data_IF_250149079187
#
_entry.id   IF_250149079187
#
_cell.length_a   1.000
_cell.length_b   1.000
_cell.length_c   1.000
_cell.angle_alpha   90.00
_cell.angle_beta   90.00
_cell.angle_gamma   90.00
#
_symmetry.space_group_name_H-M   'P 1'
#
loop_
_entity.id
_entity.type
_entity.pdbx_description
1 polymer ?
#
# COMPACT_ATOMS: atom_id res chain seq x y z
N UNK A 1 -7.21 13.65 10.17
CA UNK A 1 -6.15 13.15 11.04
C UNK A 1 -5.28 11.88 10.04
N UNK A 2 -4.16 12.16 10.39
CA UNK A 2 -2.90 11.57 9.11
C UNK A 2 -2.80 10.49 9.97
N UNK A 3 -2.95 9.27 9.22
CA UNK A 3 -3.49 7.79 9.66
C UNK A 3 -1.40 7.55 9.56
N UNK A 4 -1.34 6.72 11.23
CA UNK A 4 0.46 6.41 11.64
C UNK A 4 0.54 5.28 10.10
N UNK A 5 1.89 6.25 9.30
CA UNK A 5 2.29 5.21 8.50
C UNK A 5 2.72 3.81 8.90
N UNK A 6 2.21 2.88 8.30
CA UNK A 6 2.62 1.31 8.22
C UNK A 6 4.60 1.16 8.05
N UNK A 7 4.69 0.25 8.62
CA UNK A 7 6.06 -0.63 8.51
C UNK A 7 5.44 -1.77 7.42
N UNK A 8 5.95 -1.98 6.31
CA UNK A 8 6.06 -3.56 5.77
C UNK A 8 7.10 -4.14 5.61
N UNK A 9 7.56 -5.09 5.89
CA UNK A 9 8.73 -6.22 6.45
C UNK A 9 8.67 -6.84 5.16
N UNK A 10 10.08 -6.83 4.26
CA UNK A 10 10.18 -7.45 3.40
C UNK A 10 11.27 -9.03 3.42
N UNK A 11 10.14 -10.20 3.37
CA UNK A 11 11.00 -11.24 3.69
C UNK A 11 10.71 -11.98 2.92
N UNK A 12 11.64 -12.13 1.98
CA UNK A 12 12.60 -13.20 0.93
C UNK A 12 12.67 -14.77 1.36
N UNK A 13 11.57 -15.43 0.54
CA UNK A 13 12.00 -16.67 0.67
C UNK A 13 12.31 -17.31 -0.58
N UNK A 14 13.84 -17.03 -0.47
CA UNK A 14 14.25 -17.81 -1.73
C UNK A 14 15.75 -18.42 -0.95
N UNK A 15 16.13 -19.24 -1.77
CA UNK A 15 17.29 -20.36 -1.35
C UNK A 15 18.73 -19.04 -1.13
N UNK A 16 19.03 -17.98 -2.09
CA UNK A 16 20.27 -17.51 -2.02
C UNK A 16 19.94 -15.97 -0.81
N UNK A 17 18.72 -16.17 -0.13
CA UNK A 17 18.76 -14.93 0.69
C UNK A 17 19.14 -15.88 2.44
N UNK A 18 18.95 -16.80 2.39
CA UNK A 18 19.40 -17.90 3.62
C UNK A 18 20.72 -19.19 2.93
N UNK A 19 21.69 -18.60 2.32
CA UNK A 19 22.92 -19.45 1.72
C UNK A 19 23.47 -20.93 2.22
N UNK A 20 22.90 -20.86 3.62
CA UNK A 20 23.62 -22.24 4.04
C UNK A 20 22.84 -23.71 4.59
N UNK A 21 21.65 -23.63 4.34
CA UNK A 21 20.67 -24.24 4.83
C UNK A 21 19.40 -25.27 3.59
N UNK A 22 18.84 -26.54 3.91
CA UNK A 22 18.36 -26.83 2.70
C UNK A 22 16.86 -26.15 3.16
N UNK A 23 16.05 -26.80 2.59
CA UNK A 23 14.57 -25.73 2.48
C UNK A 23 13.82 -25.63 3.91
N UNK A 24 13.88 -27.09 5.07
CA UNK A 24 13.73 -26.37 5.72
C UNK A 24 14.28 -25.58 7.02
N UNK A 25 15.20 -25.57 6.95
CA UNK A 25 16.21 -24.47 7.82
C UNK A 25 16.04 -23.20 7.24
N UNK A 26 15.89 -22.84 5.61
CA UNK A 26 15.19 -21.91 5.03
C UNK A 26 14.05 -20.72 5.41
N UNK A 27 12.74 -22.08 6.05
CA UNK A 27 11.66 -22.19 6.32
C UNK A 27 11.79 -21.14 7.86
N UNK A 28 12.44 -22.18 8.60
CA UNK A 28 12.81 -21.33 10.01
C UNK A 28 13.89 -20.00 10.35
N UNK A 29 14.52 -19.96 9.49
CA UNK A 29 14.84 -18.64 9.36
C UNK A 29 14.27 -17.82 8.96
N UNK A 30 13.40 -17.91 7.90
CA UNK A 30 12.35 -16.90 7.48
C UNK A 30 11.70 -16.31 8.57
N UNK A 31 10.82 -17.48 9.22
CA UNK A 31 10.45 -17.37 10.49
C UNK A 31 10.84 -16.30 11.29
N UNK A 32 12.22 -16.87 11.62
CA UNK A 32 12.69 -16.15 12.84
C UNK A 32 13.20 -15.01 12.35
N UNK A 33 13.35 -14.39 11.28
CA UNK A 33 13.39 -13.12 10.83
C UNK A 33 12.20 -12.53 10.52
N UNK A 34 11.37 -12.94 10.09
CA UNK A 34 9.92 -12.40 10.61
C UNK A 34 9.83 -11.80 12.16
N UNK A 35 9.83 -12.32 13.11
CA UNK A 35 9.72 -12.23 14.21
C UNK A 35 10.78 -11.11 14.59
N UNK A 36 11.67 -10.93 14.55
CA UNK A 36 12.62 -9.92 14.53
C UNK A 36 12.42 -8.63 13.54
N UNK A 37 11.74 -8.55 12.43
CA UNK A 37 10.83 -7.35 11.87
C UNK A 37 9.89 -7.14 12.77
N UNK A 38 9.04 -8.01 12.96
CA UNK A 38 8.07 -7.94 14.04
C UNK A 38 8.24 -7.04 15.48
N UNK A 39 9.55 -7.56 15.88
CA UNK A 39 9.49 -7.03 17.08
C UNK A 39 10.69 -5.81 17.56
N UNK A 40 10.80 -5.47 15.85
CA UNK A 40 11.36 -4.10 14.93
C UNK A 40 10.26 -3.16 14.87
N UNK A 41 8.77 -3.40 14.61
CA UNK A 41 7.73 -2.31 14.58
C UNK A 41 7.39 -2.84 12.88
N UNK A 42 7.72 -3.78 12.41
CA UNK A 42 6.57 -4.18 11.78
C UNK A 42 5.15 -4.62 11.40
N UNK A 43 4.17 -3.27 11.26
CA UNK A 43 2.61 -3.87 11.11
C UNK A 43 2.12 -5.30 10.05
N UNK A 44 3.08 -5.02 9.19
CA UNK A 44 2.79 -6.35 8.13
C UNK A 44 3.99 -6.72 7.64
N UNK A 45 4.36 -8.60 7.45
CA UNK A 45 5.51 -9.32 6.53
C UNK A 45 4.49 -9.18 5.44
N UNK A 46 5.33 -9.03 4.56
CA UNK A 46 5.45 -9.18 2.73
C UNK A 46 6.21 -10.59 2.62
N UNK A 47 6.02 -11.51 2.02
CA UNK A 47 6.47 -12.80 1.92
C UNK A 47 6.14 -12.66 0.52
N UNK A 48 7.75 -13.33 -0.31
CA UNK A 48 7.74 -13.29 -1.16
C UNK A 48 8.76 -14.57 -1.80
N UNK A 49 8.04 -15.14 -2.81
CA UNK A 49 8.82 -16.41 -3.16
C UNK A 49 9.76 -16.27 -4.29
N UNK A 50 9.49 -15.55 -4.91
CA UNK A 50 10.15 -14.72 -6.49
C UNK A 50 11.16 -13.92 -6.03
N UNK A 51 12.49 -13.70 -6.73
CA UNK A 51 13.10 -12.55 -7.18
C UNK A 51 13.02 -12.19 -7.63
N UNK A 52 12.10 -10.54 -7.51
CA UNK A 52 12.21 -9.56 -9.40
C UNK A 52 13.23 -8.53 -9.08
N UNK A 53 14.85 -9.18 -9.09
CA UNK A 53 15.64 -8.67 -9.06
C UNK A 53 16.05 -8.69 -10.72
N UNK A 54 16.36 -7.56 -11.55
CA UNK A 54 16.95 -8.25 -12.96
C UNK A 54 17.72 -9.16 -12.87
N UNK A 55 17.54 -10.26 -13.87
CA UNK A 55 18.43 -11.34 -14.35
C UNK A 55 18.46 -12.28 -13.21
N UNK A 56 17.75 -12.68 -11.76
CA UNK A 56 16.61 -13.55 -11.55
C UNK A 56 16.32 -14.69 -12.22
N UNK A 57 16.75 -15.76 -12.56
CA UNK A 57 15.58 -16.75 -13.14
C UNK A 57 14.10 -16.92 -12.27
N UNK A 58 13.43 -16.95 -13.13
CA UNK A 58 11.80 -17.60 -12.31
C UNK A 58 11.50 -19.28 -12.07
N UNK A 59 11.20 -19.13 -11.12
CA UNK A 59 10.70 -20.92 -10.49
C UNK A 59 9.51 -20.64 -10.90
N UNK A 60 9.22 -21.91 -10.90
CA UNK A 60 8.08 -22.74 -11.56
C UNK A 60 7.19 -22.19 -10.33
N UNK A 61 5.73 -22.31 -10.95
CA UNK A 61 4.86 -22.18 -9.83
C UNK A 61 4.59 -23.03 -8.46
N UNK A 62 4.59 -24.49 -8.85
CA UNK A 62 4.79 -25.42 -7.65
C UNK A 62 5.86 -25.09 -6.57
N UNK A 63 7.11 -24.48 -7.32
CA UNK A 63 8.42 -24.04 -6.67
C UNK A 63 7.90 -22.78 -5.20
N UNK A 64 7.42 -22.22 -6.61
CA UNK A 64 6.94 -20.64 -5.25
C UNK A 64 5.73 -21.02 -4.04
N UNK A 65 4.65 -21.65 -4.90
CA UNK A 65 4.14 -22.20 -3.57
C UNK A 65 4.71 -22.86 -2.32
N UNK A 66 5.44 -24.13 -2.77
CA UNK A 66 6.30 -25.00 -1.84
C UNK A 66 7.19 -23.81 -1.00
N UNK A 67 7.66 -22.61 -1.26
CA UNK A 67 8.31 -21.77 -0.42
C UNK A 67 7.75 -20.74 0.33
N UNK A 68 6.25 -19.99 -0.18
CA UNK A 68 5.45 -18.94 0.11
C UNK A 68 4.79 -19.80 1.45
N UNK A 69 3.69 -20.57 1.01
CA UNK A 69 2.89 -21.10 1.76
C UNK A 69 2.62 -21.52 2.87
N UNK A 70 3.81 -22.35 3.20
CA UNK A 70 4.13 -23.03 4.67
C UNK A 70 4.40 -21.91 5.75
N UNK A 71 5.54 -20.73 5.39
CA UNK A 71 5.76 -19.20 5.48
C UNK A 71 4.38 -18.85 6.08
N UNK A 72 3.63 -18.43 4.90
CA UNK A 72 2.69 -17.95 4.81
C UNK A 72 1.16 -18.58 6.41
N UNK A 73 1.32 -19.61 6.47
CA UNK A 73 0.25 -20.66 7.11
C UNK A 73 0.97 -20.32 8.70
N UNK A 74 2.75 -20.84 8.62
CA UNK A 74 3.08 -20.72 10.21
C UNK A 74 2.86 -18.95 11.24
N UNK A 75 3.07 -17.99 9.55
CA UNK A 75 3.22 -16.35 10.60
C UNK A 75 1.84 -16.28 10.64
N UNK A 76 0.50 -16.75 9.64
CA UNK A 76 -0.85 -16.60 10.78
C UNK A 76 -0.86 -17.14 11.62
N UNK A 77 -0.53 -18.37 12.23
CA UNK A 77 -1.04 -18.93 13.31
C UNK A 77 -0.41 -18.32 14.30
N UNK A 78 0.53 -17.49 13.87
CA UNK A 78 1.22 -16.52 15.61
C UNK A 78 0.65 -15.43 15.66
N UNK A 79 -0.25 -14.84 14.84
CA UNK A 79 -1.21 -13.57 14.53
C UNK A 79 -0.28 -12.50 13.36
N UNK A 80 0.71 -12.88 13.11
CA UNK A 80 1.34 -12.04 11.95
C UNK A 80 -0.22 -11.41 10.96
N UNK A 81 -0.17 -10.17 10.26
CA UNK A 81 -0.38 -9.83 9.29
C UNK A 81 0.34 -9.77 7.89
N UNK A 82 0.01 -10.75 7.33
CA UNK A 82 0.26 -11.35 6.12
C UNK A 82 0.27 -10.92 4.90
N UNK A 83 1.10 -10.17 4.17
CA UNK A 83 0.92 -9.89 2.56
C UNK A 83 1.72 -10.77 1.55
N UNK A 84 1.59 -11.06 0.46
CA UNK A 84 2.27 -12.19 -0.28
C UNK A 84 2.39 -11.26 -1.71
N UNK A 85 3.85 -11.23 -1.53
CA UNK A 85 4.05 -10.49 -3.16
C UNK A 85 4.43 -11.42 -4.19
N UNK A 86 3.51 -11.58 -5.12
CA UNK A 86 3.23 -12.59 -6.39
C UNK A 86 2.86 -11.98 -7.50
N UNK A 87 2.85 -12.12 -8.62
CA UNK A 87 2.58 -12.43 -9.56
C UNK A 87 1.11 -13.50 -10.21
N UNK A 88 1.50 -13.95 -9.72
CA UNK A 88 0.38 -15.37 -9.46
C UNK A 88 -0.51 -15.34 -9.50
N UNK A 89 -1.46 -16.18 -9.79
CA UNK A 89 -3.24 -16.12 -8.88
C UNK A 89 -3.02 -16.94 -8.51
N UNK A 90 -2.73 -18.22 -8.74
CA UNK A 90 -2.32 -19.86 -8.01
C UNK A 90 -1.43 -19.39 -6.76
N UNK A 91 -0.63 -18.51 -6.82
CA UNK A 91 0.09 -18.58 -5.53
C UNK A 91 -0.66 -17.95 -4.71
N UNK A 92 -1.66 -16.18 -4.88
CA UNK A 92 -2.10 -15.46 -4.83
C UNK A 92 -3.66 -16.50 -3.95
N UNK A 93 -3.90 -17.28 -4.61
CA UNK A 93 -5.61 -17.89 -4.30
C UNK A 93 -4.79 -19.05 -2.65
N UNK A 94 -4.08 -19.59 -3.25
CA UNK A 94 -2.99 -20.55 -2.06
C UNK A 94 -2.89 -19.87 -0.80
N UNK A 95 -2.15 -18.48 -0.87
CA UNK A 95 -2.26 -17.76 0.55
C UNK A 95 -2.90 -16.99 0.90
N UNK A 96 -3.94 -17.06 0.13
CA UNK A 96 -5.50 -16.81 1.20
C UNK A 96 -6.28 -17.40 1.65
N UNK A 97 -6.07 -18.64 0.99
CA UNK A 97 -6.48 -19.65 1.70
C UNK A 97 -5.93 -20.25 2.84
N UNK A 98 -4.17 -19.68 2.85
CA UNK A 98 -3.71 -20.13 4.19
C UNK A 98 -4.08 -18.84 5.13
N UNK A 99 -4.66 -17.79 4.70
CA UNK A 99 -5.03 -16.54 5.78
C UNK A 99 -4.02 -15.35 5.73
N UNK A 100 -3.56 -15.11 4.65
CA UNK A 100 -2.66 -14.26 4.01
C UNK A 100 -4.00 -12.99 4.00
N UNK A 101 -3.93 -11.89 4.27
CA UNK A 101 -4.24 -10.73 4.26
C UNK A 101 -4.54 -9.59 3.41
N UNK A 102 -3.51 -9.49 2.36
CA UNK A 102 -3.16 -8.94 1.67
C UNK A 102 -1.96 -9.14 0.26
N UNK A 103 -2.81 -9.06 -1.11
CA UNK A 103 -1.99 -9.71 -1.80
C UNK A 103 -1.21 -8.63 -2.60
N UNK A 104 0.12 -8.39 -2.96
CA UNK A 104 1.10 -7.17 -3.41
C UNK A 104 1.49 -7.84 -4.47
N UNK A 105 1.00 -7.51 -5.71
CA UNK A 105 0.67 -7.97 -6.90
C UNK A 105 1.75 -6.72 -7.57
N UNK A 106 2.90 -6.62 -7.95
CA UNK A 106 3.83 -6.00 -8.59
C UNK A 106 3.28 -5.64 -10.33
N UNK A 107 2.34 -6.55 -10.79
CA UNK A 107 2.27 -6.46 -11.88
C UNK A 107 0.58 -5.59 -12.13
N UNK A 108 0.06 -5.09 -11.30
CA UNK A 108 -1.33 -4.59 -10.83
C UNK A 108 -2.73 -5.17 -12.12
N UNK A 109 -2.35 -6.47 -11.94
CA UNK A 109 -3.23 -7.45 -12.51
C UNK A 109 -2.78 -8.13 -13.89
N UNK A 110 -1.82 -7.30 -14.43
CA UNK A 110 -1.11 -7.11 -15.80
C UNK A 110 -0.50 -8.25 -16.35
N UNK A 111 0.16 -9.13 -15.34
CA UNK A 111 0.77 -10.78 -15.69
C UNK A 111 -0.12 -11.64 -15.80
N UNK A 112 -1.60 -11.91 -14.67
CA UNK A 112 -2.04 -13.06 -14.30
C UNK A 112 -3.50 -12.32 -14.61
N UNK A 113 -4.45 -13.02 -16.17
CA UNK A 113 -5.80 -12.51 -15.84
C UNK A 113 -6.68 -13.10 -14.83
N UNK A 114 -6.21 -14.09 -14.18
CA UNK A 114 -6.94 -14.82 -13.32
C UNK A 114 -6.76 -13.94 -11.64
N UNK A 115 -5.66 -12.95 -11.59
CA UNK A 115 -5.33 -12.33 -10.46
C UNK A 115 -6.48 -11.76 -9.69
N UNK A 116 -7.34 -10.75 -10.37
CA UNK A 116 -7.93 -9.96 -10.00
C UNK A 116 -9.46 -11.04 -9.58
N UNK A 117 -9.81 -12.08 -10.33
CA UNK A 117 -10.79 -12.27 -9.69
C UNK A 117 -10.43 -13.29 -8.41
N UNK A 118 -9.23 -13.56 -7.98
CA UNK A 118 -8.54 -14.57 -7.32
C UNK A 118 -8.71 -13.25 -6.02
N UNK A 119 -8.42 -12.16 -6.16
CA UNK A 119 -8.36 -11.36 -4.95
C UNK A 119 -10.10 -11.10 -4.66
N UNK A 120 -10.76 -10.53 -5.51
CA UNK A 120 -12.17 -10.29 -5.87
C UNK A 120 -12.79 -11.02 -4.85
N UNK A 121 -12.53 -12.27 -4.98
CA UNK A 121 -13.18 -13.45 -4.29
C UNK A 121 -13.08 -13.52 -2.54
N UNK A 122 -12.17 -12.53 -2.49
CA UNK A 122 -11.83 -12.27 -1.07
C UNK A 122 -11.92 -11.42 -0.42
N UNK A 123 -11.62 -11.24 0.96
CA UNK A 123 -11.69 -9.99 2.34
C UNK A 123 -9.96 -9.57 1.60
N UNK A 124 -9.07 -9.86 1.03
CA UNK A 124 -8.10 -9.32 1.18
C UNK A 124 -7.64 -8.13 0.80
N UNK A 125 -6.85 -6.98 1.18
CA UNK A 125 -6.32 -6.02 0.17
C UNK A 125 -5.60 -6.21 -1.08
N UNK A 126 -5.55 -5.24 -1.85
CA UNK A 126 -4.87 -5.81 -3.08
C UNK A 126 -4.01 -4.49 -3.34
N UNK A 127 -2.41 -4.65 -3.04
CA UNK A 127 -1.68 -3.55 -3.85
C UNK A 127 -1.63 -3.43 -5.65
N UNK A 128 -2.18 -2.87 -5.70
CA UNK A 128 -1.93 -2.62 -7.45
C UNK A 128 -0.99 -1.55 -7.82
N UNK A 129 0.69 -1.89 -8.31
CA UNK A 129 1.76 -1.15 -8.58
C UNK A 129 1.71 -0.78 -9.82
N UNK A 130 2.33 0.37 -10.31
CA UNK A 130 2.55 0.49 -11.93
C UNK A 130 3.46 -0.10 -12.54
N UNK A 131 3.27 -0.86 -13.31
CA UNK A 131 3.61 -1.85 -14.15
C UNK A 131 3.43 -1.64 -15.61
N UNK A 132 5.01 -1.42 -16.36
CA UNK A 132 5.14 -1.72 -17.70
C UNK A 132 5.30 -3.22 -18.91
N UNK A 133 6.13 -3.70 -17.65
CA UNK A 133 6.77 -4.65 -17.95
C UNK A 133 7.93 -6.12 -17.03
N UNK A 134 7.72 -6.76 -17.26
CA UNK A 134 8.85 -7.31 -16.72
C UNK A 134 10.31 -7.42 -16.79
N UNK A 135 11.07 -7.99 -15.33
CA UNK A 135 12.21 -7.19 -15.11
C UNK A 135 13.27 -7.29 -15.94
N UNK A 136 13.18 -8.32 -17.02
CA UNK A 136 14.06 -8.57 -18.28
C UNK A 136 13.74 -7.40 -18.72
N UNK A 137 12.72 -6.43 -19.05
CA UNK A 137 12.66 -6.00 -20.28
C UNK A 137 12.11 -4.46 -19.89
N UNK A 138 11.53 -4.09 -18.49
CA UNK A 138 10.89 -3.06 -18.06
C UNK A 138 12.24 -1.97 -17.81
N UNK A 139 13.26 -2.10 -17.77
CA UNK A 139 14.26 -0.59 -17.99
C UNK A 139 13.93 -0.03 -19.36
N UNK A 140 14.12 -0.71 -20.49
CA UNK A 140 13.98 -0.30 -21.99
C UNK A 140 12.62 0.34 -22.12
N UNK A 141 11.60 0.28 -21.02
CA UNK A 141 10.19 1.01 -21.09
C UNK A 141 9.92 2.49 -20.10
N UNK A 142 11.34 3.29 -19.85
CA UNK A 142 11.56 4.05 -18.46
C UNK A 142 11.59 5.38 -19.59
N UNK A 143 10.99 5.54 -20.57
CA UNK A 143 10.60 6.72 -21.37
C UNK A 143 8.86 7.41 -21.18
N UNK A 144 9.67 8.41 -20.63
CA UNK A 144 8.37 9.15 -20.70
C UNK A 144 8.76 10.57 -20.76
N UNK A 145 7.60 11.31 -21.41
CA UNK A 145 7.19 12.50 -21.97
C UNK A 145 7.45 13.36 -20.09
N UNK A 146 5.85 13.23 -19.72
CA UNK A 146 5.65 13.48 -18.01
C UNK A 146 5.72 11.86 -17.27
N UNK A 147 6.61 11.65 -16.36
CA UNK A 147 6.35 10.64 -15.72
C UNK A 147 5.45 10.54 -14.54
N UNK A 148 5.29 11.91 -13.94
CA UNK A 148 3.95 11.65 -13.06
C UNK A 148 2.54 11.81 -13.28
N UNK A 149 2.63 12.55 -14.96
CA UNK A 149 0.78 12.55 -15.15
C UNK A 149 0.77 11.10 -16.32
N UNK A 150 2.14 10.34 -16.35
CA UNK A 150 1.91 9.38 -17.53
C UNK A 150 1.62 7.85 -16.03
N UNK A 151 1.94 7.91 -15.16
CA UNK A 151 1.82 6.54 -13.99
C UNK A 151 0.72 6.89 -13.38
N UNK A 152 0.45 8.56 -12.90
CA UNK A 152 -1.04 8.66 -12.29
C UNK A 152 -2.39 8.14 -13.16
N UNK A 153 -1.92 8.49 -15.01
CA UNK A 153 -2.91 7.54 -15.58
C UNK A 153 -2.76 5.81 -15.84
N UNK A 154 -1.53 5.80 -16.24
CA UNK A 154 -1.18 3.74 -16.40
C UNK A 154 -2.01 3.64 -14.81
N UNK A 155 -1.71 3.73 -13.62
CA UNK A 155 -1.86 3.71 -12.59
C UNK A 155 -3.81 3.41 -11.87
N UNK A 156 -4.41 4.72 -12.12
CA UNK A 156 -5.47 5.06 -12.59
C UNK A 156 -6.32 3.90 -13.46
N UNK A 157 -5.53 3.48 -14.94
CA UNK A 157 -6.44 2.34 -15.36
C UNK A 157 -6.32 0.90 -14.89
N UNK A 158 -4.97 0.78 -14.38
CA UNK A 158 -4.95 -0.43 -13.63
C UNK A 158 -6.16 -0.23 -12.32
N UNK A 159 -6.20 0.24 -11.07
CA UNK A 159 -6.81 0.62 -10.42
C UNK A 159 -8.66 -0.05 -10.83
N UNK A 160 -8.94 1.00 -11.91
CA UNK A 160 -10.15 0.58 -12.47
C UNK A 160 -10.38 -0.76 -12.81
N UNK A 161 -9.13 -1.25 -13.53
CA UNK A 161 -9.58 -2.53 -13.69
C UNK A 161 -10.07 -3.58 -12.79
N UNK A 162 -9.09 -3.23 -11.68
CA UNK A 162 -9.31 -3.93 -10.50
C UNK A 162 -10.78 -3.77 -10.03
N UNK A 163 -11.19 -2.73 -9.75
CA UNK A 163 -12.51 -1.90 -9.77
C UNK A 163 -13.69 -3.08 -10.63
N UNK A 164 -13.38 -2.72 -11.52
CA UNK A 164 -14.23 -3.34 -12.90
C UNK A 164 -14.44 -4.80 -12.58
N UNK A 165 -13.29 -5.85 -11.64
CA UNK A 165 -13.18 -7.21 -11.87
C UNK A 165 -13.52 -7.65 -10.59
N UNK A 166 -14.39 -6.34 -9.76
CA UNK A 166 -15.13 -6.56 -8.38
C UNK A 166 -14.47 -6.61 -7.10
N UNK A 167 -13.07 -6.22 -7.49
CA UNK A 167 -12.24 -5.31 -6.12
C UNK A 167 -12.84 -4.27 -5.35
N UNK A 168 -13.13 -4.54 -3.91
CA UNK A 168 -13.80 -3.35 -3.28
C UNK A 168 -12.45 -2.08 -3.39
N UNK A 169 -13.23 -0.59 -4.28
CA UNK A 169 -12.31 0.14 -3.95
C UNK A 169 -11.62 0.80 -2.64
N UNK A 170 -11.99 0.63 -1.43
CA UNK A 170 -11.50 0.89 -0.11
C UNK A 170 -10.56 -0.61 -0.18
N UNK A 171 -10.31 -1.73 -0.40
CA UNK A 171 -9.23 -2.57 0.13
C UNK A 171 -8.17 -2.27 -1.10
N UNK A 172 -8.13 -1.54 -2.02
CA UNK A 172 -7.62 -0.94 -2.89
C UNK A 172 -6.24 -0.01 -2.09
N UNK A 173 -4.45 -0.75 -2.60
CA UNK A 173 -3.62 0.52 -2.12
C UNK A 173 -2.96 0.39 -3.65
N UNK A 174 -2.40 2.04 -3.92
CA UNK A 174 -1.62 2.11 -4.65
C UNK A 174 -0.34 1.91 -4.54
N UNK A 175 0.65 1.65 -5.62
CA UNK A 175 2.45 1.66 -5.74
C UNK A 175 2.62 2.50 -6.79
N UNK A 176 3.60 3.92 -7.18
CA UNK A 176 3.87 4.64 -8.10
C UNK A 176 4.91 3.50 -8.49
N UNK A 177 5.47 2.27 -7.74
CA UNK A 177 6.52 1.39 -8.61
C UNK A 177 7.59 1.92 -9.16
N UNK A 178 8.16 2.40 -7.74
CA UNK A 178 9.42 3.16 -8.14
C UNK A 178 11.15 1.82 -7.89
N UNK A 179 11.45 2.36 -9.11
CA UNK A 179 12.79 1.45 -9.84
C UNK A 179 12.24 0.59 -10.55
N UNK A 180 10.66 0.73 -11.32
CA UNK A 180 9.94 -0.17 -12.18
C UNK A 180 9.47 0.31 -13.58
N UNK A 181 10.57 0.40 -14.65
CA UNK A 181 10.70 0.72 -15.64
C UNK A 181 10.74 2.60 -15.61
N UNK A 182 12.04 3.02 -14.37
CA UNK A 182 12.37 4.56 -13.79
C UNK A 182 13.89 4.60 -14.03
N UNK A 183 13.98 5.56 -14.55
CA UNK A 183 15.41 6.09 -14.54
C UNK A 183 14.94 6.85 -12.62
N UNK A 184 16.56 6.79 -12.02
CA UNK A 184 16.89 7.54 -10.76
C UNK A 184 16.03 9.03 -10.90
N UNK A 185 15.97 10.04 -12.10
CA UNK A 185 15.13 11.10 -11.67
C UNK A 185 13.76 10.70 -11.92
N UNK A 186 13.44 9.74 -12.87
CA UNK A 186 11.93 9.84 -12.56
C UNK A 186 11.90 9.41 -11.61
N UNK A 187 12.19 8.86 -10.50
CA UNK A 187 11.79 8.36 -9.39
C UNK A 187 11.44 9.38 -8.21
N UNK A 188 12.85 10.65 -8.14
CA UNK A 188 12.73 11.78 -7.79
C UNK A 188 11.91 12.63 -7.68
N UNK A 189 10.89 12.73 -9.17
CA UNK A 189 10.41 13.41 -9.55
C UNK A 189 8.40 12.87 -8.77
N UNK A 190 8.30 11.30 -8.87
CA UNK A 190 7.35 11.05 -8.05
C UNK A 190 7.56 11.15 -6.67
N UNK A 191 8.26 11.23 -6.00
CA UNK A 191 8.32 11.13 -4.48
C UNK A 191 8.42 12.81 -4.20
N UNK A 192 8.81 13.77 -5.33
CA UNK A 192 8.38 14.74 -4.70
C UNK A 192 6.75 15.00 -5.03
N UNK A 193 6.18 14.51 -5.83
CA UNK A 193 4.51 14.28 -6.08
C UNK A 193 3.73 13.59 -5.28
N UNK A 194 4.55 13.06 -4.46
CA UNK A 194 3.14 12.34 -3.49
C UNK A 194 1.75 12.72 -3.25
N UNK A 195 1.95 14.36 -3.42
CA UNK A 195 0.44 15.03 -3.36
C UNK A 195 -0.38 14.29 -3.89
N UNK A 196 0.10 14.27 -5.22
CA UNK A 196 -1.09 14.13 -6.49
C UNK A 196 -1.43 12.62 -6.36
N UNK A 197 -0.57 11.70 -6.00
CA UNK A 197 -1.11 10.27 -5.78
C UNK A 197 -1.82 10.13 -4.67
N UNK A 198 -1.94 11.27 -3.68
CA UNK A 198 -2.64 10.81 -2.35
C UNK A 198 -4.40 11.42 -3.00
N UNK A 199 -3.81 12.65 -3.66
CA UNK A 199 -5.18 12.86 -4.29
C UNK A 199 -6.11 11.81 -4.82
N UNK A 200 -5.73 10.84 -5.30
CA UNK A 200 -6.48 9.69 -5.96
C UNK A 200 -6.96 9.26 -4.70
N UNK A 201 -7.34 9.56 -3.71
CA UNK A 201 -8.37 9.15 -2.67
C UNK A 201 -8.22 7.37 -2.10
N UNK A 202 -6.72 7.10 -2.51
CA UNK A 202 -6.19 5.67 -2.06
C UNK A 202 -5.27 5.45 -1.14
N UNK A 203 -5.16 4.56 -0.19
CA UNK A 203 -4.13 3.86 0.29
C UNK A 203 -2.73 4.47 -0.71
N UNK A 204 -1.76 4.69 -0.12
CA UNK A 204 -0.50 4.85 -1.00
C UNK A 204 0.78 4.14 -0.03
N UNK A 205 1.07 3.00 -0.83
CA UNK A 205 2.29 2.37 -0.31
C UNK A 205 3.77 2.61 -1.78
N UNK A 206 4.33 3.11 -0.25
CA UNK A 206 5.77 3.65 -0.97
C UNK A 206 7.37 2.58 -0.78
N UNK A 207 7.74 1.86 -1.65
CA UNK A 207 8.78 0.78 -1.57
C UNK A 207 9.90 1.61 -1.90
N UNK A 208 10.64 2.24 -1.45
CA UNK A 208 12.15 2.99 -1.48
C UNK A 208 13.37 2.29 -1.24
N UNK A 209 13.30 1.04 -0.59
CA UNK A 209 13.89 0.33 0.45
C UNK A 209 15.44 -0.33 -0.94
N UNK A 210 16.39 0.32 -0.61
CA UNK A 210 17.42 -0.06 -1.06
C UNK A 210 17.85 -0.05 -2.77
N UNK A 211 17.01 0.80 -3.41
CA UNK A 211 16.58 0.55 -4.91
C UNK A 211 18.17 1.53 -5.64
N UNK A 212 18.13 0.94 -6.20
CA UNK A 212 18.84 1.58 -7.40
C UNK A 212 19.49 3.31 -7.34
N UNK A 213 18.47 4.24 -7.61
CA UNK A 213 18.60 5.50 -7.50
C UNK A 213 18.69 6.12 -6.73
N UNK A 214 19.10 5.53 -4.70
CA UNK A 214 19.68 6.05 -3.89
C UNK A 214 21.30 5.43 -3.61
N UNK A 215 21.81 4.63 -4.81
CA UNK A 215 23.15 4.52 -4.91
C UNK A 215 23.57 5.39 -5.81
N UNK A 216 22.67 5.32 -6.35
CA UNK A 216 23.25 7.06 -7.15
C UNK A 216 23.44 8.11 -7.04
N UNK A 217 22.62 8.69 -6.17
CA UNK A 217 22.44 9.84 -5.32
C UNK A 217 23.81 9.67 -4.66
N UNK A 218 24.19 8.47 -3.86
CA UNK A 218 24.82 8.35 -2.88
C UNK A 218 26.39 7.75 -3.49
N UNK A 219 26.77 8.58 -4.62
CA UNK A 219 28.27 8.07 -5.41
C UNK A 219 28.23 6.42 -5.51
N UNK A 220 27.65 5.67 -5.79
CA UNK A 220 27.52 4.29 -6.39
C UNK A 220 27.38 3.71 -4.97
N UNK A 221 26.85 3.46 -3.67
CA UNK A 221 26.80 2.93 -2.75
C UNK A 221 26.23 1.31 -3.17
N UNK A 222 26.88 0.66 -2.21
CA UNK A 222 26.00 -0.93 -2.64
C UNK A 222 24.74 -1.02 -1.67
N UNK A 223 23.86 -1.49 -1.96
CA UNK A 223 22.32 -2.14 -1.27
C UNK A 223 22.41 -1.92 -0.01
N UNK A 224 22.93 -2.70 0.82
CA UNK A 224 23.47 -3.00 2.28
C UNK A 224 23.16 -1.00 3.09
N UNK A 225 24.58 -0.24 1.87
CA UNK A 225 24.60 0.70 2.63
C UNK A 225 23.99 1.91 2.57
N UNK A 226 22.64 1.37 1.86
CA UNK A 226 21.80 2.84 1.29
C UNK A 226 20.21 2.69 2.50
N UNK A 227 20.59 2.47 3.48
CA UNK A 227 19.56 2.40 4.65
C UNK A 227 19.49 3.58 5.17
N UNK A 228 20.37 4.37 5.58
CA UNK A 228 20.01 5.61 6.48
C UNK A 228 19.23 6.74 5.31
N UNK A 229 19.36 6.35 3.70
CA UNK A 229 18.86 7.13 2.82
C UNK A 229 17.10 6.66 2.30
N UNK A 230 17.31 5.64 2.87
CA UNK A 230 15.54 4.53 2.98
C UNK A 230 14.85 5.57 3.90
N UNK A 231 15.93 5.58 5.13
CA UNK A 231 15.12 6.55 6.46
C UNK A 231 14.65 7.40 6.31
N UNK A 232 15.43 8.44 5.68
CA UNK A 232 14.97 9.64 5.26
C UNK A 232 13.84 9.79 4.35
N UNK A 233 13.64 9.04 3.22
CA UNK A 233 12.24 8.69 2.07
C UNK A 233 11.23 7.93 3.57
N UNK A 234 11.14 7.30 4.18
CA UNK A 234 10.77 6.80 4.96
C UNK A 234 9.50 8.23 5.84
N UNK A 235 10.65 8.62 6.00
CA UNK A 235 10.28 10.00 6.74
C UNK A 235 9.32 11.37 6.13
N UNK A 236 10.42 11.20 4.66
CA UNK A 236 9.20 11.97 3.85
C UNK A 236 7.85 11.96 3.82
N UNK A 237 8.19 10.19 3.45
CA UNK A 237 6.65 9.49 2.60
C UNK A 237 5.63 9.49 4.25
N UNK A 238 6.16 9.87 5.24
CA UNK A 238 5.12 9.82 6.54
C UNK A 238 4.77 10.86 6.56
N UNK A 239 5.49 12.12 6.25
CA UNK A 239 5.23 13.50 6.34
C UNK A 239 4.07 14.15 5.33
N UNK A 240 4.09 13.09 4.36
CA UNK A 240 3.28 13.30 3.15
C UNK A 240 1.95 12.62 3.26
N UNK A 241 1.90 12.15 4.54
CA UNK A 241 0.51 10.90 4.35
C UNK A 241 0.40 9.74 3.70
N UNK A 242 1.60 8.76 3.38
CA UNK A 242 1.63 7.81 2.61
C UNK A 242 1.41 6.37 3.80
N UNK A 243 0.74 5.72 3.31
CA UNK A 243 -0.08 4.64 3.93
C UNK A 243 0.84 4.12 4.80
N UNK A 244 1.52 3.50 3.85
CA UNK A 244 2.57 2.51 4.38
C UNK A 244 4.45 2.48 3.41
N UNK A 245 5.27 1.98 3.82
CA UNK A 245 6.18 1.71 3.32
C UNK A 245 7.18 0.75 3.07
N UNK A 246 7.38 -0.20 2.24
CA UNK A 246 8.28 -0.97 2.17
C UNK A 246 9.69 -1.58 2.65
N UNK A 247 10.26 -2.05 3.35
CA UNK A 247 11.42 -2.30 3.26
C UNK A 247 12.13 -3.50 3.76
N UNK A 248 13.51 -3.23 3.67
CA UNK A 248 14.18 -4.48 4.36
C UNK A 248 14.91 -4.25 5.74
N UNK A 249 15.43 -3.11 6.13
CA UNK A 249 15.61 -2.67 7.62
C UNK A 249 14.13 -2.11 8.30
N UNK A 250 14.31 -2.60 9.12
CA UNK A 250 12.49 -2.69 9.58
C UNK A 250 12.55 -1.01 11.01
N UNK A 251 13.73 -2.09 11.87
CA UNK A 251 13.74 -0.84 12.78
C UNK A 251 14.56 0.80 12.63
N UNK A 252 15.13 0.92 11.37
CA UNK A 252 15.54 2.38 11.12
C UNK A 252 14.58 2.75 10.80
N UNK A 253 13.57 2.07 10.01
CA UNK A 253 12.41 2.58 9.33
C UNK A 253 11.30 3.27 10.22
N UNK A 254 11.07 2.00 11.27
CA UNK A 254 9.90 2.26 12.21
C UNK A 254 10.63 3.69 13.17
N UNK A 255 11.98 3.59 13.42
CA UNK A 255 12.57 5.02 14.18
C UNK A 255 11.94 6.09 13.05
N UNK A 256 12.28 6.07 12.09
CA UNK A 256 12.35 7.70 10.88
C UNK A 256 10.94 8.29 10.81
N UNK A 257 9.84 7.01 11.23
CA UNK A 257 8.43 6.94 11.37
C UNK A 257 8.12 7.74 12.57
N UNK A 258 8.27 7.08 13.33
CA UNK A 258 8.66 7.48 14.91
C UNK A 258 9.04 9.21 15.12
N UNK A 259 9.83 9.16 14.50
CA UNK A 259 10.11 11.12 14.45
C UNK A 259 9.26 11.40 13.37
N UNK A 260 8.69 11.08 12.53
CA UNK A 260 8.15 12.25 11.43
C UNK A 260 6.49 11.86 12.35
N UNK A 261 6.16 11.21 13.26
CA UNK A 261 4.76 11.21 13.50
C UNK A 261 4.47 12.28 14.83
N UNK A 262 6.37 11.88 15.28
CA UNK A 262 5.78 13.10 16.46
C UNK A 262 6.00 14.56 16.20
N UNK A 263 7.02 14.66 14.66
CA UNK A 263 6.84 15.99 14.64
C UNK A 263 5.70 16.97 13.85
N UNK A 264 4.78 15.88 13.39
CA UNK A 264 3.32 15.93 12.91
C UNK A 264 2.22 16.75 14.11
N UNK A 265 2.87 16.24 15.57
CA UNK A 265 2.14 16.64 16.94
C UNK A 265 0.83 15.63 16.75
N UNK A 266 -0.59 16.15 17.48
CA UNK A 266 -1.60 15.29 18.12
C UNK A 266 -2.77 14.99 16.97
N UNK A 267 -2.31 15.37 15.77
CA UNK A 267 -2.92 14.94 14.71
C UNK A 267 -2.96 13.86 14.15
N UNK A 268 -2.73 12.92 14.79
CA UNK A 268 -2.07 11.41 14.56
C UNK A 268 -3.30 10.52 15.03
N UNK A 269 -3.94 9.47 14.22
CA UNK A 269 -5.12 8.33 14.81
C UNK A 269 -3.87 7.28 14.54
N UNK A 270 -3.53 6.40 15.51
CA UNK A 270 -3.56 5.17 15.40
C UNK A 270 -4.60 4.51 14.80
N UNK A 271 -3.77 3.98 13.75
CA UNK A 271 -5.00 2.78 12.91
C UNK A 271 -4.80 1.35 13.60
N UNK A 272 -5.65 0.57 14.03
CA UNK A 272 -5.54 -0.96 14.52
C UNK A 272 -6.03 -1.73 13.39
N UNK A 273 -4.57 -2.21 13.02
CA UNK A 273 -4.52 -3.35 11.88
C UNK A 273 -5.95 -5.02 11.86
N UNK A 274 -6.25 -5.03 12.63
CA UNK A 274 -7.21 -5.89 13.20
C UNK A 274 -8.75 -5.79 13.09
N UNK A 275 -8.99 -4.76 12.48
CA UNK A 275 -10.30 -4.29 12.52
C UNK A 275 -11.38 -4.81 10.60
N UNK A 276 -11.96 -5.24 10.73
CA UNK A 276 -13.27 -4.46 9.15
C UNK A 276 -12.76 -3.14 9.37
N UNK A 277 -12.63 -2.50 8.02
CA UNK A 277 -12.72 -0.71 8.48
C UNK A 277 -14.12 -0.90 7.42
N UNK A 278 -14.51 -0.11 9.27
CA UNK A 278 -16.28 0.32 9.25
C UNK A 278 -16.40 1.41 7.99
N UNK A 279 -17.49 0.73 7.44
CA UNK A 279 -17.56 2.06 6.49
C UNK A 279 -19.28 3.30 7.02
N UNK A 280 -18.58 4.13 7.53
CA UNK A 280 -19.35 5.19 8.10
C UNK A 280 -18.97 6.34 7.15
N UNK A 281 -19.97 6.68 5.66
CA UNK A 281 -19.84 7.87 4.89
C UNK A 281 -19.82 9.18 5.71
N UNK A 282 -18.87 10.36 5.51
CA UNK A 282 -19.41 11.36 6.14
C UNK A 282 -20.41 11.82 5.67
N UNK A 283 -20.83 12.69 6.34
CA UNK A 283 -22.76 12.47 7.06
C UNK A 283 -23.34 13.58 5.88
N UNK A 284 -24.36 12.91 5.33
CA UNK A 284 -25.54 13.73 4.88
C UNK A 284 -25.14 15.41 4.96
N UNK A 285 -25.01 15.69 4.32
CA UNK A 285 -25.38 17.54 4.54
C UNK A 285 -27.15 17.95 4.17
N UNK A 286 -27.20 18.20 6.10
CA UNK A 286 -28.12 19.04 6.14
C UNK A 286 -29.11 19.76 4.97
N UNK A 287 -30.37 19.18 4.31
CA UNK A 287 -31.66 19.85 3.62
C UNK A 287 -31.89 21.00 4.33
N UNK A 288 -31.61 22.29 3.81
CA UNK A 288 -32.21 23.51 4.02
C UNK A 288 -33.78 23.80 4.51
N UNK A 289 -33.59 24.41 5.49
CA UNK A 289 -35.52 24.64 5.61
C UNK A 289 -36.00 25.53 4.57
N UNK A 290 -37.21 25.30 4.06
CA UNK A 290 -37.26 26.57 3.46
C UNK A 290 -37.78 27.86 4.04
N UNK A 291 -37.54 28.84 3.41
CA UNK A 291 -37.92 30.28 3.81
C UNK A 291 -39.42 30.66 3.46
N UNK A 292 -40.63 30.40 4.25
CA UNK A 292 -41.89 30.72 4.54
C UNK A 292 -41.65 32.28 5.35
N UNK A 293 -42.29 32.86 4.68
CA UNK A 293 -42.41 34.56 4.88
C UNK A 293 -44.48 34.50 5.79
N UNK A 294 -43.86 34.04 7.45
CA UNK A 294 -45.13 34.69 7.73
C UNK A 294 -45.54 36.18 7.36
N UNK A 295 -46.76 36.68 6.96
CA UNK A 295 -48.57 37.19 8.10
C UNK A 295 -49.22 36.70 7.45
N UNK A 296 -50.60 36.75 8.49
CA UNK A 296 -51.03 37.81 9.11
C UNK A 296 -51.38 37.64 10.64
N UNK A 297 -51.34 38.80 11.34
CA UNK A 297 -51.87 39.20 12.67
C UNK A 297 -53.51 38.51 12.47
N UNK A 298 -54.05 38.31 13.49
CA UNK A 298 -55.39 38.27 14.20
C UNK A 298 -55.19 38.50 15.66
N UNK A 299 -55.32 40.00 15.93
CA UNK A 299 -55.96 39.99 17.30
C UNK A 299 -57.28 39.96 17.99
N UNK A 300 -57.17 39.96 18.80
CA UNK A 300 -58.70 39.78 19.49
C UNK A 300 -59.76 40.26 19.23
N UNK A 301 -60.89 40.14 20.30
CA UNK A 301 -62.65 40.36 20.11
C UNK A 301 -63.25 41.63 20.97
N UNK A 302 -63.65 42.02 20.66
CA UNK A 302 -65.14 42.94 20.75
C UNK A 302 -64.82 43.64 21.87
N UNK A 303 -65.41 45.11 21.33
CA UNK A 303 -66.34 46.01 21.90
C UNK A 303 -67.15 47.03 21.64
N UNK A 304 -68.58 47.00 21.03
CA UNK A 304 -69.60 48.41 20.66
C UNK A 304 -69.40 49.22 20.82
N UNK A 305 -69.56 50.37 19.90
CA UNK A 305 -71.27 51.22 19.35
C UNK A 305 -70.68 52.90 19.85
N UNK A 306 -71.62 53.85 20.03
CA UNK A 306 -72.00 53.68 18.40
C UNK A 306 -71.96 55.46 17.84
N UNK A 307 -72.68 56.12 17.26
CA UNK A 307 -72.51 57.02 15.83
C UNK A 307 -72.79 58.87 15.95
N UNK A 308 -72.28 59.58 15.01
CA UNK A 308 -72.62 60.68 14.96
C UNK A 308 -72.14 61.05 13.54
N UNK A 309 -73.35 61.92 13.03
CA UNK A 309 -73.09 62.46 11.54
C UNK A 309 -71.90 62.81 10.42
#
# INVERSE_FOLDING_TARGET
MIPVTQVMGILNVTPDSFSDGGAYLDGERALAHAREMMAAGAGIIDVGGESTRPGAARVSPEEELARVVPVVSALVAEGATVSVDTMRASVARAALQAGARMINDVSGGLADPDMIPSVADSDADYVVMHWRDHSSRMQSLATYDDVVEEVLAELLAQRDRAVGGGVDPSRIILDPGLGFSKTAEHNWQLLRHLDRFQALGHRLLVGASRKAFLGHLLGGREPHGRDGATAALSFWSALHGVWGVRTHDVAGQSDAITVAMQLLGDGVARVDVAGPIDPTPAGERATRPHRGSADPLRGDSDRSLPPRA
#
